data_IF_870823666818
#
_entry.id   IF_870823666818
#
_cell.length_a   1.000
_cell.length_b   1.000
_cell.length_c   1.000
_cell.angle_alpha   90.00
_cell.angle_beta   90.00
_cell.angle_gamma   90.00
#
_symmetry.space_group_name_H-M   'P 1'
#
loop_
_entity.id
_entity.type
_entity.pdbx_description
1 polymer ?
#
# COMPACT_ATOMS: atom_id res chain seq x y z
N UNK A 1 19.90 -9.93 6.16
CA UNK A 1 19.30 -9.96 5.04
C UNK A 1 18.90 -8.60 4.64
N UNK A 2 19.17 -8.46 2.88
CA UNK A 2 18.60 -7.10 2.96
C UNK A 2 16.99 -6.86 2.67
N UNK A 3 16.34 -5.76 3.28
CA UNK A 3 14.98 -5.51 3.03
C UNK A 3 14.41 -5.59 1.77
N UNK A 4 15.63 -5.20 0.76
CA UNK A 4 14.71 -5.35 -0.48
C UNK A 4 14.20 -6.95 -1.19
N UNK A 5 14.92 -7.81 -0.31
CA UNK A 5 14.86 -9.23 -0.87
C UNK A 5 13.47 -9.74 -1.00
N UNK A 6 12.40 -8.63 0.40
CA UNK A 6 10.96 -9.23 0.38
C UNK A 6 10.03 -8.63 -0.85
N UNK A 7 9.93 -9.54 -1.73
CA UNK A 7 8.71 -9.54 -2.51
C UNK A 7 7.34 -9.21 -1.68
N UNK A 8 6.81 -8.15 -1.57
CA UNK A 8 5.80 -8.14 -1.05
C UNK A 8 4.26 -8.65 -2.52
N UNK A 9 3.26 -9.17 -1.83
CA UNK A 9 2.09 -9.31 -2.83
C UNK A 9 0.38 -8.32 -1.76
N UNK A 10 -0.11 -8.04 -2.84
CA UNK A 10 -1.20 -6.66 -2.43
C UNK A 10 -2.45 -7.80 -3.25
N UNK A 11 -3.01 -7.65 -1.84
CA UNK A 11 -4.88 -7.87 -2.78
C UNK A 11 -5.65 -6.25 -2.12
N UNK A 12 -6.72 -6.73 -2.70
CA UNK A 12 -7.79 -5.57 -2.55
C UNK A 12 -9.36 -6.32 -2.54
N UNK A 13 -9.73 -5.60 -1.84
CA UNK A 13 -11.30 -5.75 -1.90
C UNK A 13 -11.87 -5.74 -3.49
N UNK A 14 -12.49 -6.14 -3.61
CA UNK A 14 -13.61 -6.52 -4.81
C UNK A 14 -13.80 -5.05 -5.01
N UNK A 15 -14.45 -3.76 -4.36
CA UNK A 15 -14.97 -2.64 -4.54
C UNK A 15 -14.27 -1.70 -3.89
N UNK A 16 -14.30 -0.33 -4.06
CA UNK A 16 -13.80 0.49 -2.99
C UNK A 16 -14.91 0.88 -2.15
N UNK A 17 -14.30 1.38 -0.83
CA UNK A 17 -15.00 2.00 0.14
C UNK A 17 -15.93 3.09 -0.61
N UNK A 18 -17.41 3.45 -0.48
CA UNK A 18 -18.07 3.86 -0.92
C UNK A 18 -18.26 5.80 -0.38
N UNK A 19 -18.31 6.30 -1.43
CA UNK A 19 -17.74 7.66 -0.72
C UNK A 19 -19.02 8.30 0.20
N UNK A 20 -19.89 7.86 -0.12
CA UNK A 20 -21.17 8.38 0.63
C UNK A 20 -21.43 7.78 1.99
N UNK A 21 -20.11 6.96 2.76
CA UNK A 21 -20.15 6.41 3.63
C UNK A 21 -19.34 7.31 4.91
N UNK A 22 -20.39 8.17 6.08
CA UNK A 22 -19.57 8.46 6.75
C UNK A 22 -18.38 7.78 7.43
N UNK A 23 -18.67 6.59 7.79
CA UNK A 23 -17.49 6.52 8.52
C UNK A 23 -17.19 4.86 8.48
N UNK A 24 -16.44 4.40 7.47
CA UNK A 24 -16.05 2.77 7.45
C UNK A 24 -15.33 2.01 8.16
N UNK A 25 -16.02 0.83 8.60
CA UNK A 25 -14.96 0.20 10.03
C UNK A 25 -14.81 -1.28 9.51
N UNK A 26 -13.60 -2.28 9.54
CA UNK A 26 -13.47 -3.33 8.95
C UNK A 26 -12.51 -3.94 9.99
N UNK A 27 -12.66 -5.60 10.29
CA UNK A 27 -11.79 -6.28 11.26
C UNK A 27 -10.97 -7.05 10.40
N UNK A 28 -9.76 -7.50 10.60
CA UNK A 28 -9.05 -8.23 10.08
C UNK A 28 -8.32 -9.30 11.13
N UNK A 29 -8.31 -10.64 10.65
CA UNK A 29 -8.56 -11.68 11.57
C UNK A 29 -6.82 -12.45 11.43
N UNK A 30 -6.12 -12.67 12.08
CA UNK A 30 -4.54 -13.05 10.93
C UNK A 30 -4.38 -14.38 11.94
N UNK A 31 -4.78 -15.58 10.84
CA UNK A 31 -4.81 -16.49 11.46
C UNK A 31 -3.68 -17.59 11.20
N UNK A 32 -2.41 -16.84 10.15
CA UNK A 32 -1.55 -16.94 10.34
C UNK A 32 -0.74 -15.76 9.93
N UNK A 33 1.13 -15.81 10.81
CA UNK A 33 1.94 -15.02 10.32
C UNK A 33 2.94 -15.38 9.10
N UNK A 34 3.28 -16.72 9.09
CA UNK A 34 4.17 -17.14 8.43
C UNK A 34 5.23 -16.86 9.11
N UNK A 35 6.38 -17.15 8.14
CA UNK A 35 8.07 -17.33 8.53
C UNK A 35 8.34 -15.86 9.55
N UNK A 36 7.99 -14.39 8.91
CA UNK A 36 8.73 -13.35 9.10
C UNK A 36 7.48 -12.22 9.59
N UNK A 37 5.93 -12.94 9.74
CA UNK A 37 4.77 -11.92 10.21
C UNK A 37 4.91 -10.56 9.33
N UNK A 38 5.21 -10.32 8.13
CA UNK A 38 5.58 -9.47 7.49
C UNK A 38 4.02 -9.13 6.61
N UNK A 39 2.76 -8.68 7.61
CA UNK A 39 1.20 -8.26 7.05
C UNK A 39 0.88 -6.62 7.29
N UNK A 40 0.83 -6.56 6.14
CA UNK A 40 0.61 -4.93 5.40
C UNK A 40 -1.09 -4.60 5.89
N UNK A 41 -1.88 -4.10 6.22
CA UNK A 41 -3.36 -3.61 6.55
C UNK A 41 -3.40 -1.90 6.43
N UNK A 42 -4.22 -2.07 5.29
CA UNK A 42 -4.43 -0.84 4.86
C UNK A 42 -5.26 -0.14 3.83
N UNK A 43 -5.33 0.94 3.54
CA UNK A 43 -5.78 1.32 2.31
C UNK A 43 -5.05 1.64 1.02
N UNK A 44 -5.49 1.67 -0.30
CA UNK A 44 -4.94 2.33 -1.41
C UNK A 44 -5.73 2.86 -2.30
N UNK A 45 -5.15 3.46 -3.35
CA UNK A 45 -6.32 4.15 -4.42
C UNK A 45 -5.93 3.01 -5.42
N UNK A 46 -7.05 3.67 -6.46
CA UNK A 46 -7.39 2.58 -7.78
C UNK A 46 -5.63 2.59 -8.28
N UNK A 47 -5.06 3.61 -8.60
CA UNK A 47 -3.58 3.74 -9.09
C UNK A 47 -2.06 3.22 -9.14
N UNK A 48 -2.44 2.55 -8.44
CA UNK A 48 -1.56 2.03 -7.49
C UNK A 48 -0.87 0.91 -8.12
N UNK A 49 -0.47 0.90 -9.55
CA UNK A 49 0.66 -0.29 -10.42
C UNK A 49 1.62 -0.85 -9.25
N UNK A 50 1.61 -0.53 -8.11
CA UNK A 50 2.37 -1.18 -7.28
C UNK A 50 2.90 -2.57 -6.77
N UNK A 51 3.32 -3.77 -7.28
CA UNK A 51 3.45 -4.87 -7.10
C UNK A 51 4.49 -5.25 -5.95
N UNK A 52 5.13 -4.38 -4.91
CA UNK A 52 5.94 -4.60 -5.26
C UNK A 52 6.26 -3.97 -3.43
N UNK A 53 5.35 -3.19 -2.82
CA UNK A 53 5.33 -2.31 -1.63
C UNK A 53 4.31 -2.95 -0.67
N UNK A 54 4.66 -2.89 0.99
CA UNK A 54 3.17 -2.57 1.50
C UNK A 54 2.50 -1.52 1.83
N UNK A 55 1.03 -1.35 2.23
CA UNK A 55 0.00 -0.65 2.13
C UNK A 55 1.08 0.19 3.50
N UNK A 56 0.52 1.57 3.09
CA UNK A 56 1.38 2.69 3.80
C UNK A 56 2.98 3.23 3.29
N UNK A 57 4.13 2.24 2.65
CA UNK A 57 4.72 2.10 2.51
C UNK A 57 4.98 3.80 1.71
N UNK A 58 5.88 5.04 2.29
CA UNK A 58 6.23 6.02 1.15
C UNK A 58 6.78 5.61 -0.04
N UNK A 59 6.22 6.34 -1.04
CA UNK A 59 7.97 6.64 -2.27
C UNK A 59 8.99 6.92 -1.59
N UNK A 60 10.48 6.88 -1.51
CA UNK A 60 11.36 7.32 -1.37
C UNK A 60 11.02 8.39 -2.57
N UNK A 61 10.44 9.43 -2.38
CA UNK A 61 10.73 10.21 -3.85
C UNK A 61 12.16 10.62 -4.01
N UNK A 62 12.45 9.70 -4.95
CA UNK A 62 13.99 10.30 -5.71
C UNK A 62 13.45 11.70 -5.37
N UNK A 63 14.81 12.77 -5.07
CA UNK A 63 14.68 13.95 -4.68
C UNK A 63 14.86 14.97 -6.51
N UNK A 64 15.16 13.86 -7.28
CA UNK A 64 15.42 14.42 -8.56
C UNK A 64 13.99 15.08 -9.20
N UNK A 65 12.65 14.60 -8.98
CA UNK A 65 11.72 14.89 -9.76
C UNK A 65 10.83 15.87 -8.76
N UNK A 66 11.66 16.94 -8.33
CA UNK A 66 11.00 18.37 -7.53
C UNK A 66 11.47 19.65 -8.64
N UNK A 67 12.39 18.96 -9.85
CA UNK A 67 12.21 20.31 -10.28
C UNK A 67 11.88 20.47 -11.70
N UNK A 68 11.15 19.82 -11.92
CA UNK A 68 9.95 19.14 -12.94
C UNK A 68 8.28 19.52 -13.17
N UNK A 69 7.92 20.23 -11.96
CA UNK A 69 6.82 20.77 -11.65
C UNK A 69 6.27 22.28 -11.48
N UNK A 70 7.16 22.87 -11.64
CA UNK A 70 7.00 24.79 -11.33
C UNK A 70 7.01 25.20 -12.94
N UNK A 71 6.52 24.43 -13.65
CA UNK A 71 5.63 24.52 -15.20
C UNK A 71 4.78 23.87 -15.65
N UNK A 72 3.10 24.12 -14.93
CA UNK A 72 2.12 23.70 -15.44
C UNK A 72 0.62 24.57 -14.08
#
# INVERSE_FOLDING_TARGET
MDPNDYKAIIIRANNPIPSQCGLFYFEIEIINEGKNGMIGIGYCTKQNNISDFMPGRKYAEDKENRENKSWG
#
